data_IF_794128085448
#
_entry.id   IF_794128085448
#
_cell.length_a   1.000
_cell.length_b   1.000
_cell.length_c   1.000
_cell.angle_alpha   90.00
_cell.angle_beta   90.00
_cell.angle_gamma   90.00
#
_symmetry.space_group_name_H-M   'P 1'
#
loop_
_entity.id
_entity.type
_entity.pdbx_description
1 polymer ?
#
# COMPACT_ATOMS: atom_id res chain seq x y z
N UNK A 1 6.29 -6.16 5.11
CA UNK A 1 6.80 -7.42 5.50
C UNK A 1 6.08 -8.37 5.33
N UNK A 2 4.62 -8.44 6.24
CA UNK A 2 3.84 -9.92 5.91
C UNK A 2 3.48 -10.39 4.51
N UNK A 3 3.25 -9.15 3.60
CA UNK A 3 2.28 -9.48 2.57
C UNK A 3 3.46 -10.40 1.28
N UNK A 4 5.16 -10.09 1.93
CA UNK A 4 6.17 -10.54 0.76
C UNK A 4 6.25 -11.85 0.92
N UNK A 5 6.50 -12.34 2.71
CA UNK A 5 6.24 -13.77 3.30
C UNK A 5 5.28 -14.26 2.70
N UNK A 6 3.95 -13.95 2.21
CA UNK A 6 2.50 -14.19 1.78
C UNK A 6 3.07 -14.73 0.65
N UNK A 7 3.55 -13.92 -0.58
CA UNK A 7 3.45 -14.01 -1.87
C UNK A 7 4.77 -14.92 -2.52
N UNK A 8 5.97 -14.69 -1.48
CA UNK A 8 6.94 -15.88 -1.65
C UNK A 8 6.43 -17.14 -1.09
N UNK A 9 5.70 -17.38 0.00
CA UNK A 9 4.85 -18.56 0.04
C UNK A 9 4.13 -18.84 -1.13
N UNK A 10 3.79 -18.26 -1.28
CA UNK A 10 2.65 -19.12 -2.41
C UNK A 10 3.10 -19.29 -3.42
N UNK A 11 3.82 -18.19 -4.80
CA UNK A 11 5.11 -19.15 -5.70
C UNK A 11 5.70 -20.08 -4.84
N UNK A 12 6.35 -20.15 -3.92
CA UNK A 12 7.22 -21.09 -3.44
C UNK A 12 5.93 -22.50 -3.77
N UNK A 13 4.47 -22.66 -2.87
CA UNK A 13 4.17 -23.66 -3.05
C UNK A 13 3.24 -24.06 -4.15
N UNK A 14 2.77 -22.92 -5.07
CA UNK A 14 2.21 -23.70 -6.34
C UNK A 14 2.98 -22.96 -7.40
N UNK A 15 4.39 -23.06 -7.26
CA UNK A 15 5.04 -22.83 -8.69
C UNK A 15 4.42 -22.17 -9.88
N UNK A 16 3.34 -21.43 -9.60
CA UNK A 16 2.66 -21.02 -11.05
C UNK A 16 2.86 -19.33 -10.71
N UNK A 17 3.34 -18.22 -11.79
CA UNK A 17 3.25 -17.09 -12.14
C UNK A 17 2.03 -17.01 -11.84
N UNK A 18 0.68 -17.12 -12.61
CA UNK A 18 -0.68 -16.86 -12.60
C UNK A 18 -1.51 -17.05 -11.33
N UNK A 19 -1.10 -18.42 -10.68
CA UNK A 19 -1.71 -18.34 -9.41
C UNK A 19 -1.33 -17.12 -8.45
N UNK A 20 -0.02 -17.14 -8.29
CA UNK A 20 0.67 -16.07 -7.70
C UNK A 20 0.44 -14.64 -7.97
N UNK A 21 0.20 -14.36 -9.44
CA UNK A 21 -0.31 -12.56 -9.50
C UNK A 21 -1.70 -12.90 -9.06
N UNK A 22 -2.64 -13.89 -9.01
CA UNK A 22 -3.64 -13.88 -8.57
C UNK A 22 -4.35 -13.78 -6.93
N UNK A 23 -3.83 -14.99 -6.12
CA UNK A 23 -4.00 -15.23 -4.96
C UNK A 23 -2.83 -14.05 -4.23
N UNK A 24 -1.69 -13.73 -4.22
CA UNK A 24 -0.42 -13.35 -4.23
C UNK A 24 -0.72 -11.65 -4.16
N UNK A 25 -1.36 -11.77 -5.62
CA UNK A 25 -1.54 -10.21 -5.57
C UNK A 25 -2.38 -9.26 -4.74
N UNK A 26 -3.66 -10.05 -4.81
CA UNK A 26 -4.52 -9.85 -3.76
C UNK A 26 -4.33 -10.22 -2.47
N UNK A 27 -3.74 -10.92 -1.68
CA UNK A 27 -3.04 -11.28 -0.51
C UNK A 27 -2.32 -10.04 0.04
N UNK A 28 -1.19 -8.91 -1.03
CA UNK A 28 -0.69 -8.41 -0.97
C UNK A 28 -1.46 -7.46 -0.56
N UNK A 29 -2.27 -6.86 -1.32
CA UNK A 29 -2.95 -5.13 -1.11
C UNK A 29 -4.04 -5.83 0.36
N UNK A 30 -4.44 -6.95 0.85
CA UNK A 30 -5.26 -6.74 1.87
C UNK A 30 -4.68 -7.37 2.91
N UNK A 31 -2.90 -7.10 2.82
CA UNK A 31 -2.54 -7.75 4.37
C UNK A 31 -1.73 -6.22 4.85
N UNK A 32 -1.66 -5.33 3.47
CA UNK A 32 -1.12 -4.20 3.90
C UNK A 32 -1.70 -3.67 4.82
N UNK A 33 -2.66 -2.92 4.99
CA UNK A 33 -3.46 -2.01 6.13
C UNK A 33 -3.17 -2.95 7.33
N UNK A 34 -3.67 -4.12 7.53
CA UNK A 34 -4.00 -5.02 8.94
C UNK A 34 -2.11 -4.82 9.23
N UNK A 35 -1.53 -5.31 8.74
CA UNK A 35 0.20 -5.13 8.70
C UNK A 35 0.48 -4.16 9.37
N UNK A 36 -0.02 -3.03 8.85
CA UNK A 36 0.61 -2.21 9.51
C UNK A 36 -0.18 -1.59 11.00
N UNK A 37 -0.83 -1.78 10.76
CA UNK A 37 -2.64 -1.16 11.84
C UNK A 37 -1.84 -1.53 13.32
N UNK A 38 -0.92 -2.31 14.16
CA UNK A 38 -0.54 -1.97 15.30
C UNK A 38 0.50 -0.82 15.52
N UNK A 39 0.87 -0.53 14.98
CA UNK A 39 1.68 0.25 14.47
C UNK A 39 1.09 2.06 14.64
N UNK A 40 0.75 1.94 13.41
CA UNK A 40 -0.31 3.33 13.35
C UNK A 40 -1.37 3.79 14.38
N UNK A 41 -1.67 2.42 14.97
CA UNK A 41 -3.34 2.45 16.27
C UNK A 41 -2.85 3.52 16.84
N UNK A 42 -2.10 3.85 18.16
CA UNK A 42 -1.44 4.71 18.86
C UNK A 42 -1.85 6.01 18.22
N UNK A 43 -1.18 6.34 16.93
CA UNK A 43 -0.91 7.39 16.68
C UNK A 43 -2.54 8.03 16.20
N UNK A 44 -3.49 7.05 15.84
CA UNK A 44 -4.82 7.47 15.42
C UNK A 44 -5.62 7.47 16.86
N UNK A 45 -5.39 8.15 17.89
CA UNK A 45 -6.26 8.07 19.13
C UNK A 45 -6.35 9.82 19.20
N UNK A 46 -7.99 9.75 19.83
CA UNK A 46 -8.10 11.71 19.41
C UNK A 46 -7.61 12.46 20.33
N UNK A 47 -7.34 13.24 20.55
CA UNK A 47 -6.85 14.83 21.28
C UNK A 47 -7.48 15.70 20.91
N UNK A 48 -7.77 16.77 22.25
CA UNK A 48 -8.48 17.62 21.96
C UNK A 48 -7.24 18.74 22.13
N UNK A 49 -7.17 19.72 21.22
CA UNK A 49 -6.35 20.60 21.33
C UNK A 49 -6.48 21.92 20.74
N UNK A 50 -6.40 23.11 21.85
CA UNK A 50 -6.68 24.24 21.13
C UNK A 50 -8.49 24.24 20.64
N UNK A 51 -9.39 23.38 21.26
CA UNK A 51 -10.67 23.31 21.37
C UNK A 51 -11.11 22.26 20.20
N UNK A 52 -10.16 21.61 19.23
CA UNK A 52 -10.04 20.91 17.66
C UNK A 52 -9.98 19.47 18.18
N UNK A 53 -10.62 19.04 17.76
CA UNK A 53 -9.83 17.37 18.01
C UNK A 53 -9.08 16.97 16.71
N UNK A 54 -7.80 16.43 16.90
CA UNK A 54 -6.69 16.23 16.73
C UNK A 54 -6.56 14.72 16.62
N UNK A 55 -5.92 13.97 16.14
CA UNK A 55 -5.22 12.99 16.29
C UNK A 55 -3.73 13.07 16.61
N UNK A 56 -2.91 12.31 17.37
CA UNK A 56 -1.57 11.94 17.62
C UNK A 56 -1.23 12.45 16.41
N UNK A 57 -1.04 11.67 15.36
CA UNK A 57 -0.73 11.72 13.87
C UNK A 57 -0.29 13.35 13.34
N UNK A 58 -1.12 13.76 13.24
CA UNK A 58 -1.75 14.91 13.00
C UNK A 58 -0.76 16.15 13.70
N UNK A 59 -1.35 15.96 15.20
CA UNK A 59 -0.37 16.70 16.30
C UNK A 59 0.58 16.81 16.06
N UNK A 60 1.70 15.46 15.81
CA UNK A 60 3.00 15.03 15.58
C UNK A 60 3.72 16.29 14.38
N UNK A 61 2.99 16.02 13.61
CA UNK A 61 2.78 17.13 12.16
C UNK A 61 2.96 18.38 12.22
N UNK A 62 1.72 18.67 13.44
CA UNK A 62 1.75 20.03 14.17
C UNK A 62 3.15 20.88 14.40
N UNK A 63 3.94 20.11 15.36
CA UNK A 63 4.41 20.40 16.55
C UNK A 63 5.92 20.58 15.92
N UNK A 64 6.34 19.66 14.86
CA UNK A 64 7.61 19.01 14.24
C UNK A 64 7.36 19.84 13.05
N UNK A 65 7.93 21.11 12.85
CA UNK A 65 8.03 21.88 11.82
C UNK A 65 8.70 21.57 10.65
N UNK A 66 7.72 21.43 9.26
CA UNK A 66 8.39 20.64 8.13
C UNK A 66 8.26 22.02 6.90
N UNK A 67 9.42 22.53 7.06
CA UNK A 67 9.84 24.16 6.06
C UNK A 67 9.23 23.88 5.01
N UNK A 68 9.42 22.89 4.27
CA UNK A 68 9.14 22.45 2.66
C UNK A 68 7.67 21.64 2.41
N UNK A 69 7.12 21.13 3.60
CA UNK A 69 5.82 20.67 3.54
C UNK A 69 4.33 20.92 4.27
N UNK A 70 3.76 21.82 3.95
CA UNK A 70 2.66 22.61 4.21
C UNK A 70 1.80 21.38 4.12
N UNK A 71 0.79 21.54 5.73
CA UNK A 71 -0.51 20.89 5.73
C UNK A 71 -1.43 20.51 3.73
N UNK A 72 -1.41 21.52 3.55
CA UNK A 72 -2.72 21.72 2.77
C UNK A 72 -1.98 20.47 1.00
N UNK A 73 -0.76 20.36 1.41
CA UNK A 73 -0.09 19.45 0.00
C UNK A 73 -0.45 18.02 0.33
N UNK A 74 -0.87 17.62 1.75
CA UNK A 74 -0.99 16.38 2.01
C UNK A 74 -2.31 15.48 0.88
N UNK A 75 -1.92 14.66 0.56
CA UNK A 75 -2.69 13.41 -0.14
C UNK A 75 -3.42 12.36 0.69
N UNK A 76 -4.10 12.64 1.64
CA UNK A 76 -4.91 12.31 2.37
C UNK A 76 -6.49 12.31 2.13
N UNK A 77 -6.91 11.05 2.78
CA UNK A 77 -8.63 10.79 2.67
C UNK A 77 -9.60 12.55 2.95
N UNK A 78 -10.55 13.30 2.41
CA UNK A 78 -11.24 14.42 2.99
C UNK A 78 -12.74 14.48 3.12
N UNK A 79 -12.96 12.86 3.13
CA UNK A 79 -14.48 12.84 2.67
C UNK A 79 -14.73 12.60 1.29
N UNK A 80 -15.45 12.15 0.81
CA UNK A 80 -16.67 12.33 -0.53
C UNK A 80 -17.87 12.36 -0.50
N UNK A 81 -19.41 12.92 -0.98
CA UNK A 81 -20.01 13.15 -1.25
C UNK A 81 -20.46 11.33 -1.68
N UNK A 82 -19.71 10.09 -1.96
CA UNK A 82 -19.81 8.95 -2.23
C UNK A 82 -19.48 8.37 -1.58
N UNK A 83 -18.97 8.44 -0.56
CA UNK A 83 -18.30 7.78 0.56
C UNK A 83 -19.51 7.18 1.52
N UNK A 84 -20.06 6.30 1.60
CA UNK A 84 -20.37 5.47 2.60
C UNK A 84 -20.12 5.01 3.70
N UNK A 85 -20.12 5.47 4.79
CA UNK A 85 -19.52 4.89 5.75
C UNK A 85 -18.35 4.87 6.19
N UNK A 86 -17.39 3.87 6.67
CA UNK A 86 -16.29 3.57 7.60
C UNK A 86 -15.68 2.77 6.95
N UNK A 87 -15.95 1.92 5.34
CA UNK A 87 -15.56 0.84 4.71
C UNK A 87 -14.14 1.54 3.88
N UNK A 88 -13.71 2.82 3.85
CA UNK A 88 -12.60 3.28 3.17
C UNK A 88 -11.62 2.34 3.55
N UNK A 89 -11.03 2.18 4.18
CA UNK A 89 -9.80 1.17 4.00
C UNK A 89 -9.75 -0.14 3.86
N UNK A 90 -10.99 -1.19 3.95
CA UNK A 90 -11.50 -2.80 3.17
C UNK A 90 -11.62 -1.76 1.71
N UNK A 91 -12.48 -0.98 0.98
CA UNK A 91 -12.20 -0.52 -0.27
C UNK A 91 -11.23 -0.53 -0.88
N UNK A 92 -10.57 0.32 -0.41
CA UNK A 92 -9.24 0.56 -0.88
C UNK A 92 -7.88 -0.53 -0.85
N UNK A 93 -8.06 -1.38 0.14
CA UNK A 93 -7.31 -2.63 0.55
C UNK A 93 -7.86 -4.06 -1.39
N UNK A 94 -8.74 -3.47 -1.37
CA UNK A 94 -9.15 -4.65 -2.27
C UNK A 94 -8.85 -4.12 -3.56
N UNK A 95 -9.36 -2.75 -3.80
CA UNK A 95 -8.70 -2.26 -4.79
C UNK A 95 -7.38 -2.00 -5.10
N UNK A 96 -6.42 -1.65 -4.02
CA UNK A 96 -5.02 -2.03 -4.41
C UNK A 96 -4.48 -3.41 -4.43
N UNK A 97 -5.57 -4.21 -3.93
CA UNK A 97 -4.95 -5.76 -4.31
C UNK A 97 -5.10 -6.16 -5.97
N UNK A 98 -6.31 -5.28 -6.45
CA UNK A 98 -6.52 -5.89 -8.20
C UNK A 98 -6.02 -5.23 -8.49
N UNK A 99 -5.69 -3.92 -8.59
CA UNK A 99 -4.31 -3.44 -9.13
C UNK A 99 -2.77 -4.17 -9.14
N UNK A 100 -2.90 -4.56 -7.81
CA UNK A 100 -1.42 -5.51 -7.81
C UNK A 100 -1.13 -6.45 -8.73
N UNK A 101 -2.56 -7.17 -9.08
CA UNK A 101 -2.82 -8.41 -9.79
C UNK A 101 -1.92 -7.70 -11.33
N UNK A 102 -2.56 -6.85 -11.53
CA UNK A 102 -2.32 -6.32 -12.86
C UNK A 102 -0.58 -5.52 -13.12
N UNK A 103 -0.32 -5.66 -11.93
CA UNK A 103 1.66 -4.83 -12.07
C UNK A 103 2.06 -5.87 -11.92
N UNK A 104 1.97 -6.94 -11.16
CA UNK A 104 2.67 -8.54 -10.95
C UNK A 104 2.83 -8.88 -12.04
N UNK A 105 2.07 -9.62 -12.95
CA UNK A 105 2.22 -9.46 -14.60
C UNK A 105 3.20 -9.04 -15.35
N UNK A 106 2.69 -7.33 -15.47
CA UNK A 106 3.78 -6.64 -16.04
C UNK A 106 5.24 -6.58 -15.41
N UNK A 107 5.30 -6.56 -14.52
CA UNK A 107 6.60 -6.42 -13.68
C UNK A 107 7.04 -7.83 -13.38
N UNK A 108 6.81 -8.70 -13.41
CA UNK A 108 7.03 -10.33 -13.95
C UNK A 108 7.88 -10.58 -15.44
N UNK A 109 7.03 -10.12 -16.42
CA UNK A 109 7.79 -10.27 -17.75
C UNK A 109 8.76 -9.15 -17.52
N UNK A 110 8.55 -7.97 -17.06
CA UNK A 110 9.91 -7.26 -17.19
C UNK A 110 11.12 -7.63 -16.54
N UNK A 111 10.69 -8.24 -15.44
CA UNK A 111 12.15 -9.11 -14.85
C UNK A 111 12.54 -10.24 -15.81
N UNK A 112 11.50 -10.81 -16.13
CA UNK A 112 12.04 -11.85 -17.47
C UNK A 112 13.04 -11.07 -18.38
N UNK A 113 12.71 -9.70 -19.04
CA UNK A 113 13.82 -9.20 -20.14
C UNK A 113 14.79 -8.65 -19.43
N UNK A 114 14.81 -8.26 -18.34
CA UNK A 114 15.76 -7.59 -17.76
C UNK A 114 16.95 -9.44 -17.70
N UNK A 115 16.47 -9.92 -16.90
CA UNK A 115 17.00 -11.63 -16.97
C UNK A 115 17.57 -11.95 -18.16
N UNK A 116 17.59 -11.16 -19.35
CA UNK A 116 17.95 -11.77 -20.80
C UNK A 116 19.31 -11.58 -20.70
N UNK A 117 20.17 -12.83 -21.11
CA UNK A 117 21.45 -12.55 -21.35
C UNK A 117 21.92 -12.74 -23.04
N UNK A 118 21.18 -11.97 -23.47
CA UNK A 118 21.34 -11.95 -24.96
C UNK A 118 22.39 -11.13 -25.49
N UNK A 119 23.60 -11.04 -25.63
CA UNK A 119 24.57 -10.25 -26.22
C UNK A 119 24.15 -9.68 -27.59
N UNK A 120 24.43 -7.70 -27.81
CA UNK A 120 23.86 -7.53 -28.81
C UNK A 120 25.56 -7.31 -29.61
N UNK A 121 25.60 -7.84 -31.11
CA UNK A 121 26.54 -7.39 -32.26
C UNK A 121 26.65 -6.10 -32.64
N UNK A 122 28.02 -5.42 -32.22
CA UNK A 122 27.98 -3.75 -32.46
C UNK A 122 27.79 -4.26 -34.16
N UNK A 123 27.20 -3.06 -34.73
CA UNK A 123 26.97 -3.01 -36.25
C UNK A 123 28.08 -2.36 -36.69
#
# INVERSE_FOLDING_TARGET
MPGAIVLDAILMLSGSMTLTAVIGGLAWGLLFYPGNWPIIAPLHVPVEYNGMMMTLADLQGYHYVRTGTPEYIRMVEKGTLRTFGKDVAPVSAFFSGFVSILIYFLWHFFGKWFGSTAFVEAA
#
